data_IF_398624469504
#
_entry.id   IF_398624469504
#
_cell.length_a   1.000
_cell.length_b   1.000
_cell.length_c   1.000
_cell.angle_alpha   90.00
_cell.angle_beta   90.00
_cell.angle_gamma   90.00
#
_symmetry.space_group_name_H-M   'P 1'
#
loop_
_entity.id
_entity.type
_entity.pdbx_description
1 polymer ?
2 non-polymer ?
3 non-polymer ?
4 water ?
#
# COMPACT_ATOMS: atom_id res chain seq x y z
N UNK A 1 -5.95 -2.55 -4.63
CA UNK A 1 -7.00 -3.57 -4.29
C UNK A 1 -8.41 -3.10 -4.66
N UNK A 2 -8.65 -1.79 -4.72
CA UNK A 2 -9.94 -1.12 -4.95
C UNK A 2 -9.71 0.24 -5.60
N UNK A 3 -10.77 1.04 -5.83
CA UNK A 3 -10.69 2.26 -6.65
C UNK A 3 -9.86 3.38 -5.98
N UNK A 4 -9.75 3.36 -4.65
CA UNK A 4 -8.87 4.25 -3.87
C UNK A 4 -7.43 4.03 -4.26
N UNK A 5 -7.01 2.77 -4.24
CA UNK A 5 -5.62 2.37 -4.59
C UNK A 5 -5.41 2.60 -6.09
N UNK A 6 -6.45 2.42 -6.90
CA UNK A 6 -6.36 2.67 -8.36
C UNK A 6 -5.98 4.15 -8.64
N UNK A 7 -6.67 5.07 -8.00
CA UNK A 7 -6.39 6.52 -8.18
C UNK A 7 -4.99 6.85 -7.64
N UNK A 8 -4.67 6.36 -6.44
CA UNK A 8 -3.34 6.57 -5.81
C UNK A 8 -2.24 6.07 -6.76
N UNK A 9 -2.39 4.86 -7.32
CA UNK A 9 -1.37 4.29 -8.20
C UNK A 9 -1.14 5.18 -9.43
N UNK A 10 -2.22 5.68 -10.03
CA UNK A 10 -2.18 6.53 -11.25
C UNK A 10 -1.36 7.79 -10.96
N UNK A 11 -1.53 8.35 -9.77
CA UNK A 11 -0.77 9.57 -9.37
C UNK A 11 0.68 9.19 -9.14
N UNK A 12 0.96 8.10 -8.41
CA UNK A 12 2.35 7.71 -8.13
C UNK A 12 3.12 7.43 -9.41
N UNK A 13 2.51 6.74 -10.38
CA UNK A 13 3.25 6.21 -11.56
C UNK A 13 3.63 7.35 -12.51
N UNK A 14 2.92 8.48 -12.52
CA UNK A 14 3.17 9.56 -13.49
C UNK A 14 3.58 10.87 -12.81
N UNK A 15 3.19 11.10 -11.55
CA UNK A 15 3.37 12.46 -10.96
C UNK A 15 4.29 12.43 -9.74
N UNK A 16 5.15 11.42 -9.56
CA UNK A 16 6.09 11.48 -8.41
C UNK A 16 7.51 11.25 -8.90
N UNK A 17 8.45 11.82 -8.13
CA UNK A 17 9.91 11.60 -8.32
C UNK A 17 10.47 11.38 -6.92
N UNK A 18 11.65 10.82 -6.85
CA UNK A 18 12.38 10.73 -5.57
C UNK A 18 13.26 11.98 -5.47
N UNK A 19 13.03 12.83 -4.46
CA UNK A 19 13.84 14.04 -4.23
C UNK A 19 14.80 13.77 -3.09
N UNK A 20 16.07 14.15 -3.25
CA UNK A 20 17.09 13.98 -2.19
C UNK A 20 17.74 15.35 -1.90
N UNK A 21 17.62 15.80 -0.65
CA UNK A 21 18.28 17.03 -0.12
C UNK A 21 19.31 16.56 0.90
N UNK A 22 19.98 17.51 1.56
CA UNK A 22 20.92 17.17 2.67
C UNK A 22 20.16 16.65 3.88
N UNK A 23 18.83 16.83 3.95
CA UNK A 23 17.97 16.36 5.07
C UNK A 23 17.32 15.01 4.79
N UNK A 24 17.56 14.38 3.63
CA UNK A 24 17.11 13.01 3.35
C UNK A 24 16.47 12.82 1.99
N UNK A 25 15.87 11.65 1.81
CA UNK A 25 15.12 11.26 0.58
C UNK A 25 13.62 11.44 0.82
N UNK A 26 12.89 12.12 -0.07
CA UNK A 26 11.45 12.41 0.08
C UNK A 26 10.69 11.97 -1.17
N UNK A 27 9.47 11.51 -0.97
CA UNK A 27 8.47 11.46 -2.06
C UNK A 27 8.21 12.92 -2.47
N UNK A 28 8.22 13.19 -3.76
CA UNK A 28 7.96 14.57 -4.25
C UNK A 28 6.88 14.50 -5.35
N UNK A 29 5.80 15.24 -5.14
CA UNK A 29 4.64 15.27 -6.06
C UNK A 29 4.88 16.37 -7.11
N UNK A 30 4.89 15.99 -8.38
CA UNK A 30 4.87 16.93 -9.52
C UNK A 30 3.44 17.32 -9.82
N UNK A 31 3.16 18.60 -9.97
CA UNK A 31 1.78 19.13 -10.08
C UNK A 31 1.48 19.55 -11.53
N UNK A 32 2.38 20.28 -12.17
CA UNK A 32 2.24 20.70 -13.60
C UNK A 32 3.58 21.25 -14.07
N UNK A 33 3.81 21.25 -15.40
CA UNK A 33 5.03 21.81 -16.03
C UNK A 33 6.24 21.27 -15.26
N UNK A 34 7.10 22.12 -14.69
CA UNK A 34 8.31 21.65 -13.93
C UNK A 34 8.10 22.00 -12.44
N UNK A 35 6.86 22.15 -12.00
CA UNK A 35 6.51 22.61 -10.63
C UNK A 35 6.14 21.39 -9.77
N UNK A 36 6.80 21.24 -8.64
CA UNK A 36 6.53 20.15 -7.68
C UNK A 36 6.39 20.70 -6.26
N UNK A 37 6.03 19.83 -5.33
CA UNK A 37 5.90 20.22 -3.89
C UNK A 37 6.70 19.24 -3.03
N UNK A 38 7.13 19.75 -1.88
CA UNK A 38 7.88 18.92 -0.89
C UNK A 38 7.68 19.56 0.47
N UNK A 39 7.76 18.82 1.60
CA UNK A 39 7.68 19.49 2.91
C UNK A 39 8.82 20.51 3.08
N UNK A 40 8.49 21.64 3.72
CA UNK A 40 9.45 22.75 3.89
C UNK A 40 10.66 22.27 4.70
N UNK A 41 10.46 21.35 5.64
CA UNK A 41 11.58 20.79 6.46
C UNK A 41 12.59 19.98 5.64
N UNK A 42 12.32 19.66 4.37
CA UNK A 42 13.35 19.14 3.43
C UNK A 42 14.50 20.12 3.19
N UNK A 43 14.30 21.43 3.46
CA UNK A 43 15.33 22.49 3.31
C UNK A 43 15.93 22.50 1.90
N UNK A 44 15.10 22.73 0.89
CA UNK A 44 15.54 22.73 -0.53
C UNK A 44 16.55 23.87 -0.72
N UNK A 45 17.69 23.58 -1.36
CA UNK A 45 18.68 24.60 -1.74
C UNK A 45 18.69 24.87 -3.22
N UNK A 46 19.86 25.27 -3.75
CA UNK A 46 20.06 25.71 -5.15
C UNK A 46 20.14 24.48 -6.06
N UNK A 47 20.52 23.34 -5.50
CA UNK A 47 20.70 22.05 -6.21
C UNK A 47 19.93 20.99 -5.39
N UNK A 48 19.24 20.10 -6.10
CA UNK A 48 18.52 18.97 -5.50
C UNK A 48 18.80 17.74 -6.39
N UNK A 49 18.71 16.54 -5.84
CA UNK A 49 18.80 15.30 -6.66
C UNK A 49 17.37 14.82 -6.95
N UNK A 50 17.07 14.57 -8.22
CA UNK A 50 15.74 14.11 -8.70
C UNK A 50 15.98 12.76 -9.39
N UNK A 51 15.53 11.67 -8.77
CA UNK A 51 15.77 10.29 -9.27
C UNK A 51 17.29 10.13 -9.49
N UNK A 52 18.08 10.61 -8.53
CA UNK A 52 19.57 10.53 -8.45
C UNK A 52 20.26 11.35 -9.54
N UNK A 53 19.59 12.32 -10.14
CA UNK A 53 20.18 13.23 -11.17
C UNK A 53 20.31 14.62 -10.53
N UNK A 54 21.52 15.17 -10.58
CA UNK A 54 21.80 16.55 -10.10
C UNK A 54 20.96 17.53 -10.90
N UNK A 55 20.13 18.32 -10.22
CA UNK A 55 19.11 19.20 -10.84
C UNK A 55 19.19 20.62 -10.21
N UNK A 56 19.29 21.67 -11.03
CA UNK A 56 19.21 23.05 -10.53
C UNK A 56 17.78 23.37 -10.11
N UNK A 57 17.63 24.06 -8.99
CA UNK A 57 16.33 24.60 -8.51
C UNK A 57 16.19 26.01 -9.09
N UNK A 58 15.21 26.23 -9.95
CA UNK A 58 15.01 27.55 -10.59
C UNK A 58 14.28 28.50 -9.66
N UNK A 59 13.49 28.00 -8.71
CA UNK A 59 12.73 28.83 -7.76
C UNK A 59 12.21 27.92 -6.66
N UNK A 60 12.14 28.40 -5.43
CA UNK A 60 11.54 27.64 -4.32
C UNK A 60 10.86 28.62 -3.39
N UNK A 61 9.64 28.29 -2.99
CA UNK A 61 8.84 29.20 -2.12
C UNK A 61 8.16 28.44 -0.98
N UNK A 62 8.61 28.70 0.25
CA UNK A 62 8.01 28.16 1.49
C UNK A 62 6.69 28.89 1.77
N UNK A 63 5.57 28.21 1.64
CA UNK A 63 4.23 28.86 1.74
C UNK A 63 3.92 29.16 3.21
N UNK A 64 3.32 30.32 3.43
CA UNK A 64 2.74 30.73 4.73
C UNK A 64 1.33 31.29 4.46
N UNK A 65 0.43 31.18 5.42
CA UNK A 65 -0.91 31.78 5.29
C UNK A 65 -0.82 33.31 5.53
N UNK A 66 -1.94 33.98 5.31
CA UNK A 66 -2.04 35.46 5.46
C UNK A 66 -2.06 35.87 6.94
N UNK A 67 -1.98 34.94 7.90
CA UNK A 67 -1.55 35.28 9.30
C UNK A 67 -0.02 35.16 9.46
N UNK A 68 0.71 34.82 8.40
CA UNK A 68 2.18 34.62 8.40
C UNK A 68 2.43 33.40 9.29
N UNK A 69 1.59 32.38 9.16
CA UNK A 69 1.81 31.06 9.83
C UNK A 69 2.31 30.03 8.80
N UNK A 70 3.32 29.26 9.19
CA UNK A 70 3.86 28.13 8.38
C UNK A 70 2.72 27.26 7.83
N UNK A 71 2.79 26.90 6.53
CA UNK A 71 1.92 25.83 5.96
C UNK A 71 2.68 24.51 5.72
N UNK A 72 4.01 24.53 5.83
CA UNK A 72 4.88 23.34 5.69
C UNK A 72 4.91 22.82 4.25
N UNK A 73 4.47 23.60 3.27
CA UNK A 73 4.57 23.25 1.82
C UNK A 73 5.64 24.16 1.21
N UNK A 74 6.62 23.58 0.52
CA UNK A 74 7.51 24.34 -0.39
C UNK A 74 7.16 24.00 -1.85
N UNK A 75 6.95 25.01 -2.67
CA UNK A 75 6.73 24.83 -4.12
C UNK A 75 8.09 25.04 -4.77
N UNK A 76 8.48 24.08 -5.60
CA UNK A 76 9.80 24.05 -6.26
C UNK A 76 9.58 24.07 -7.77
N UNK A 77 10.32 24.92 -8.46
CA UNK A 77 10.45 24.81 -9.94
C UNK A 77 11.80 24.19 -10.28
N UNK A 78 11.78 23.06 -11.01
CA UNK A 78 12.99 22.24 -11.32
C UNK A 78 13.51 22.55 -12.72
N UNK A 79 14.83 22.64 -12.88
CA UNK A 79 15.49 22.71 -14.21
C UNK A 79 15.54 21.30 -14.82
N UNK A 80 14.37 20.75 -15.10
CA UNK A 80 14.17 19.38 -15.62
C UNK A 80 13.80 19.46 -17.10
N UNK A 81 14.19 18.46 -17.89
CA UNK A 81 13.98 18.46 -19.35
C UNK A 81 12.61 17.92 -19.72
N UNK A 82 11.75 17.63 -18.75
CA UNK A 82 10.46 16.97 -19.03
C UNK A 82 9.39 17.59 -18.11
N UNK A 83 8.18 17.78 -18.63
CA UNK A 83 7.03 18.28 -17.84
C UNK A 83 6.27 17.14 -17.17
N UNK A 84 5.69 17.46 -16.01
CA UNK A 84 4.70 16.60 -15.33
C UNK A 84 3.35 16.70 -16.07
N UNK A 85 2.65 15.59 -16.10
CA UNK A 85 1.19 15.58 -16.37
C UNK A 85 0.52 16.63 -15.48
N UNK A 86 -0.30 17.50 -16.04
CA UNK A 86 -1.01 18.54 -15.27
C UNK A 86 -2.13 17.89 -14.44
N UNK A 87 -1.99 17.86 -13.11
CA UNK A 87 -3.02 17.27 -12.19
C UNK A 87 -3.71 18.35 -11.35
N UNK A 88 -3.60 19.63 -11.73
CA UNK A 88 -4.25 20.69 -10.92
C UNK A 88 -5.77 20.52 -10.80
N UNK A 89 -6.46 19.93 -11.79
CA UNK A 89 -7.92 19.73 -11.70
C UNK A 89 -8.27 18.69 -10.64
N UNK A 90 -7.31 17.97 -10.04
CA UNK A 90 -7.61 17.00 -8.95
C UNK A 90 -7.43 17.64 -7.57
N UNK A 91 -7.06 18.92 -7.51
CA UNK A 91 -6.78 19.61 -6.23
C UNK A 91 -8.07 20.21 -5.71
N UNK A 92 -8.38 20.05 -4.41
CA UNK A 92 -9.56 20.68 -3.82
C UNK A 92 -9.41 22.20 -3.84
N UNK A 93 -10.54 22.90 -3.88
CA UNK A 93 -10.58 24.39 -3.90
C UNK A 93 -10.82 24.94 -2.49
N UNK A 94 -11.14 24.09 -1.51
CA UNK A 94 -11.43 24.53 -0.12
C UNK A 94 -10.87 23.56 0.93
N UNK A 95 -10.73 24.04 2.16
CA UNK A 95 -10.39 23.21 3.35
C UNK A 95 -11.59 22.29 3.59
N UNK A 96 -11.36 21.00 3.86
CA UNK A 96 -12.45 20.03 4.08
C UNK A 96 -11.94 18.81 4.84
N UNK A 97 -12.87 17.98 5.31
CA UNK A 97 -12.61 16.63 5.86
C UNK A 97 -12.91 15.65 4.71
N UNK A 98 -12.41 14.42 4.81
CA UNK A 98 -12.53 13.40 3.75
C UNK A 98 -12.79 12.03 4.35
N UNK A 99 -13.40 11.16 3.57
CA UNK A 99 -13.45 9.72 3.96
C UNK A 99 -12.45 8.92 3.12
N UNK A 100 -11.96 7.83 3.69
CA UNK A 100 -11.34 6.72 2.92
C UNK A 100 -10.18 7.28 2.08
N UNK A 101 -9.12 7.75 2.72
CA UNK A 101 -7.91 8.27 2.02
C UNK A 101 -6.81 7.19 1.99
N UNK A 102 -5.90 7.34 1.02
CA UNK A 102 -4.67 6.51 0.85
C UNK A 102 -3.48 7.45 0.95
N UNK A 103 -2.48 7.02 1.71
CA UNK A 103 -1.15 7.66 1.76
C UNK A 103 -0.19 6.82 0.93
N UNK A 104 0.43 7.42 -0.08
CA UNK A 104 1.32 6.71 -1.05
C UNK A 104 2.74 7.27 -0.99
N UNK A 105 3.72 6.37 -0.90
CA UNK A 105 5.14 6.73 -0.71
C UNK A 105 5.96 5.95 -1.72
N UNK A 106 6.98 6.60 -2.27
CA UNK A 106 7.94 5.90 -3.14
C UNK A 106 9.34 6.47 -2.89
N UNK A 107 10.12 5.75 -2.09
CA UNK A 107 11.57 6.06 -1.87
C UNK A 107 12.38 4.77 -1.91
N UNK A 108 13.70 4.87 -1.79
CA UNK A 108 14.62 3.71 -1.59
C UNK A 108 14.19 2.89 -0.36
N UNK A 109 13.79 3.55 0.71
CA UNK A 109 13.42 2.87 1.97
C UNK A 109 12.00 2.25 1.86
N UNK A 110 11.08 2.93 1.18
CA UNK A 110 9.66 2.48 1.06
C UNK A 110 9.22 2.53 -0.41
N UNK A 111 9.63 1.56 -1.26
CA UNK A 111 9.19 1.48 -2.64
C UNK A 111 7.74 1.00 -2.80
N UNK A 112 6.95 1.66 -3.67
CA UNK A 112 5.61 1.18 -4.06
C UNK A 112 4.78 0.90 -2.81
N UNK A 113 4.75 1.83 -1.86
CA UNK A 113 4.02 1.69 -0.58
C UNK A 113 2.70 2.47 -0.65
N UNK A 114 1.61 1.80 -0.29
CA UNK A 114 0.25 2.36 -0.25
C UNK A 114 -0.37 2.00 1.10
N UNK A 115 -0.82 2.99 1.87
CA UNK A 115 -1.42 2.81 3.23
C UNK A 115 -2.85 3.33 3.22
N UNK A 116 -3.86 2.47 3.47
CA UNK A 116 -5.23 2.94 3.65
C UNK A 116 -5.34 3.58 5.04
N UNK A 117 -5.37 4.91 5.10
CA UNK A 117 -5.29 5.63 6.41
C UNK A 117 -6.70 5.91 6.96
N UNK A 118 -7.76 5.73 6.20
CA UNK A 118 -9.16 5.92 6.63
C UNK A 118 -9.59 7.37 6.61
N UNK A 119 -10.40 7.75 7.60
CA UNK A 119 -11.04 9.09 7.68
C UNK A 119 -9.97 10.17 7.90
N UNK A 120 -10.09 11.28 7.20
CA UNK A 120 -9.17 12.45 7.35
C UNK A 120 -9.93 13.65 7.94
N UNK A 121 -9.46 14.15 9.07
CA UNK A 121 -10.02 15.30 9.83
C UNK A 121 -9.30 16.59 9.40
N UNK A 122 -10.06 17.63 9.08
CA UNK A 122 -9.53 19.01 9.05
C UNK A 122 -9.17 19.39 10.49
N UNK A 123 -7.91 19.18 10.86
CA UNK A 123 -7.38 19.33 12.23
C UNK A 123 -7.14 20.82 12.49
N UNK A 124 -6.59 21.51 11.50
CA UNK A 124 -6.28 22.94 11.54
C UNK A 124 -4.91 23.19 12.11
N UNK A 125 -4.86 23.71 13.34
CA UNK A 125 -3.60 24.13 13.98
C UNK A 125 -2.87 22.91 14.55
N UNK A 126 -1.56 22.85 14.31
CA UNK A 126 -0.66 21.84 14.90
C UNK A 126 0.69 22.50 15.23
N UNK A 127 1.17 22.26 16.43
CA UNK A 127 2.59 22.54 16.77
C UNK A 127 3.45 21.41 16.20
N UNK A 128 4.02 21.60 15.01
CA UNK A 128 4.73 20.55 14.25
C UNK A 128 6.24 20.70 14.46
N UNK A 129 6.85 19.80 15.24
CA UNK A 129 8.28 19.91 15.59
C UNK A 129 8.59 21.27 16.22
N UNK A 130 7.69 21.82 17.02
CA UNK A 130 7.86 23.15 17.65
C UNK A 130 7.44 24.34 16.76
N UNK A 131 6.99 24.13 15.52
CA UNK A 131 6.62 25.27 14.63
C UNK A 131 5.09 25.34 14.53
N UNK A 132 4.43 26.44 14.92
CA UNK A 132 2.98 26.59 14.72
C UNK A 132 2.71 26.43 13.22
N UNK A 133 1.76 25.56 12.90
CA UNK A 133 1.45 25.21 11.48
C UNK A 133 -0.06 25.23 11.30
N UNK A 134 -0.56 25.74 10.17
CA UNK A 134 -2.01 25.75 9.86
C UNK A 134 -2.34 24.78 8.72
N UNK A 135 -3.65 24.57 8.52
CA UNK A 135 -4.22 23.75 7.39
C UNK A 135 -3.70 22.32 7.46
N UNK A 136 -3.64 21.75 8.66
CA UNK A 136 -3.19 20.34 8.88
C UNK A 136 -4.39 19.39 8.79
N UNK A 137 -4.18 18.30 8.05
CA UNK A 137 -5.09 17.12 7.94
C UNK A 137 -4.56 16.07 8.91
N UNK A 138 -5.45 15.36 9.60
CA UNK A 138 -5.02 14.27 10.54
C UNK A 138 -5.67 12.95 10.14
N UNK A 139 -4.91 11.87 10.25
CA UNK A 139 -5.43 10.49 10.04
C UNK A 139 -4.92 9.62 11.17
N UNK A 140 -5.69 8.59 11.53
CA UNK A 140 -5.40 7.74 12.70
C UNK A 140 -4.64 6.53 12.20
N UNK A 141 -3.43 6.75 11.69
CA UNK A 141 -2.48 5.67 11.32
C UNK A 141 -1.11 6.02 11.89
N UNK A 142 -0.40 5.05 12.50
CA UNK A 142 0.93 5.27 13.04
C UNK A 142 2.01 5.30 11.97
N UNK A 143 2.06 6.40 11.23
CA UNK A 143 3.08 6.66 10.20
C UNK A 143 4.48 6.71 10.85
N UNK A 144 5.51 6.58 10.01
CA UNK A 144 6.93 6.44 10.42
C UNK A 144 7.79 7.37 9.61
N UNK A 145 8.97 7.64 10.18
CA UNK A 145 10.08 8.36 9.54
C UNK A 145 10.33 7.79 8.14
N UNK A 146 10.51 8.66 7.14
CA UNK A 146 10.71 8.25 5.74
C UNK A 146 9.46 8.37 4.87
N UNK A 147 8.29 8.69 5.45
CA UNK A 147 7.01 8.83 4.71
C UNK A 147 6.72 10.31 4.40
N UNK A 148 7.58 11.24 4.84
CA UNK A 148 7.32 12.68 4.56
C UNK A 148 7.36 12.91 3.05
N UNK A 149 6.40 13.69 2.57
CA UNK A 149 6.24 14.02 1.15
C UNK A 149 5.27 13.04 0.54
N UNK A 150 4.88 11.99 1.28
CA UNK A 150 3.90 11.01 0.77
C UNK A 150 2.62 11.69 0.34
N UNK A 151 1.97 11.17 -0.68
CA UNK A 151 0.78 11.83 -1.26
C UNK A 151 -0.47 11.25 -0.61
N UNK A 152 -1.34 12.14 -0.18
CA UNK A 152 -2.66 11.76 0.40
C UNK A 152 -3.72 11.98 -0.68
N UNK A 153 -4.41 10.90 -1.06
CA UNK A 153 -5.47 10.97 -2.07
C UNK A 153 -6.80 10.37 -1.55
N UNK A 154 -7.88 10.82 -2.15
CA UNK A 154 -9.15 10.07 -2.23
C UNK A 154 -9.39 9.75 -3.70
N UNK A 155 -10.42 8.95 -3.98
CA UNK A 155 -10.90 8.79 -5.37
C UNK A 155 -11.13 10.23 -5.94
N UNK A 156 -10.38 10.54 -6.98
CA UNK A 156 -10.55 11.74 -7.80
C UNK A 156 -9.93 12.96 -7.17
N UNK A 157 -9.39 12.92 -5.94
CA UNK A 157 -8.75 14.14 -5.37
C UNK A 157 -7.37 13.87 -4.74
N UNK A 158 -6.47 14.80 -5.00
CA UNK A 158 -5.11 14.85 -4.36
C UNK A 158 -5.21 15.92 -3.29
N UNK A 159 -5.20 15.55 -2.00
CA UNK A 159 -5.65 16.47 -0.92
C UNK A 159 -4.50 16.95 -0.03
N UNK A 160 -3.32 16.34 -0.06
CA UNK A 160 -2.25 16.79 0.83
C UNK A 160 -0.96 16.00 0.65
N UNK A 161 0.05 16.41 1.43
CA UNK A 161 1.35 15.72 1.49
C UNK A 161 1.71 15.53 2.96
N UNK A 162 2.14 14.31 3.27
CA UNK A 162 2.50 13.89 4.64
C UNK A 162 3.64 14.74 5.19
N UNK A 163 3.51 15.30 6.41
CA UNK A 163 4.59 16.17 6.96
C UNK A 163 5.03 15.74 8.37
N UNK A 164 4.35 14.80 9.02
CA UNK A 164 4.80 14.35 10.34
C UNK A 164 3.84 13.39 11.01
N UNK A 165 4.20 12.98 12.23
CA UNK A 165 3.38 12.04 13.02
C UNK A 165 3.74 12.13 14.49
N UNK A 166 2.91 11.53 15.35
CA UNK A 166 3.20 11.50 16.82
C UNK A 166 3.31 10.06 17.31
N UNK A 167 3.44 9.08 16.40
CA UNK A 167 3.52 7.65 16.73
C UNK A 167 2.17 6.95 16.62
N UNK A 168 1.04 7.64 16.84
CA UNK A 168 -0.33 7.07 16.75
C UNK A 168 -1.09 7.65 15.54
N UNK A 169 -0.85 8.93 15.27
CA UNK A 169 -1.52 9.71 14.21
C UNK A 169 -0.49 10.23 13.20
N UNK A 170 -0.96 10.48 11.98
CA UNK A 170 -0.17 11.11 10.90
C UNK A 170 -0.81 12.43 10.53
N UNK A 171 0.00 13.33 10.00
CA UNK A 171 -0.44 14.71 9.67
C UNK A 171 0.02 15.06 8.26
N UNK A 172 -0.87 15.70 7.47
CA UNK A 172 -0.51 16.14 6.12
C UNK A 172 -0.80 17.65 6.04
N UNK A 173 -0.03 18.36 5.23
CA UNK A 173 -0.33 19.74 4.80
C UNK A 173 -1.32 19.70 3.63
N UNK A 174 -2.38 20.51 3.71
CA UNK A 174 -3.38 20.58 2.62
C UNK A 174 -2.70 21.03 1.34
N UNK A 175 -3.16 20.45 0.23
CA UNK A 175 -2.94 21.08 -1.12
C UNK A 175 -4.27 21.73 -1.55
N UNK A 176 -4.21 22.98 -1.98
CA UNK A 176 -5.35 23.73 -2.51
C UNK A 176 -5.03 24.20 -3.94
N UNK A 177 -6.02 24.18 -4.81
CA UNK A 177 -5.89 24.65 -6.21
C UNK A 177 -5.25 26.03 -6.27
N UNK A 178 -5.62 26.92 -5.35
CA UNK A 178 -5.14 28.33 -5.34
C UNK A 178 -3.63 28.45 -5.13
N UNK A 179 -2.93 27.43 -4.62
CA UNK A 179 -1.46 27.48 -4.52
C UNK A 179 -0.78 27.45 -5.92
N UNK A 180 -1.45 26.95 -6.97
CA UNK A 180 -0.78 26.57 -8.26
C UNK A 180 -1.42 27.27 -9.46
N UNK A 181 -2.11 28.37 -9.21
CA UNK A 181 -2.59 29.27 -10.29
C UNK A 181 -1.37 29.92 -10.94
N UNK B 2 12.70 -2.45 7.01
CA UNK B 2 13.83 -2.66 6.03
C UNK B 2 13.97 -4.13 5.64
N UNK B 3 14.29 -5.03 6.60
CA UNK B 3 14.22 -6.46 6.34
C UNK B 3 12.76 -6.83 5.96
N UNK B 4 11.75 -6.18 6.59
CA UNK B 4 10.31 -6.41 6.32
C UNK B 4 9.93 -6.20 4.86
N UNK B 5 10.31 -5.06 4.28
CA UNK B 5 10.04 -4.72 2.83
C UNK B 5 10.89 -5.57 1.89
N UNK B 6 12.17 -5.83 2.19
CA UNK B 6 13.02 -6.79 1.43
C UNK B 6 12.32 -8.15 1.34
N UNK B 7 11.86 -8.65 2.49
CA UNK B 7 11.26 -9.99 2.60
C UNK B 7 9.99 -10.04 1.72
N UNK B 8 9.14 -9.02 1.82
CA UNK B 8 7.85 -9.00 1.06
C UNK B 8 8.18 -8.97 -0.42
N UNK B 9 9.19 -8.17 -0.83
CA UNK B 9 9.65 -8.11 -2.25
C UNK B 9 10.18 -9.46 -2.75
N UNK B 10 10.96 -10.17 -1.94
CA UNK B 10 11.56 -11.50 -2.28
C UNK B 10 10.45 -12.52 -2.54
N UNK B 11 9.41 -12.47 -1.71
CA UNK B 11 8.23 -13.39 -1.85
C UNK B 11 7.43 -12.99 -3.09
N UNK B 12 7.19 -11.69 -3.28
CA UNK B 12 6.48 -11.15 -4.47
C UNK B 12 7.16 -11.66 -5.74
N UNK B 13 8.44 -11.34 -5.92
CA UNK B 13 9.18 -11.56 -7.20
C UNK B 13 9.20 -13.05 -7.55
N UNK B 14 9.56 -13.91 -6.60
CA UNK B 14 9.77 -15.34 -6.91
C UNK B 14 8.53 -16.21 -6.68
N UNK B 15 7.60 -15.84 -5.79
CA UNK B 15 6.56 -16.79 -5.34
C UNK B 15 5.14 -16.28 -5.63
N UNK B 16 4.95 -15.16 -6.33
CA UNK B 16 3.57 -14.60 -6.53
C UNK B 16 3.28 -14.60 -8.03
N UNK B 17 2.14 -15.17 -8.44
CA UNK B 17 1.67 -15.17 -9.85
C UNK B 17 0.27 -14.56 -9.91
N UNK B 18 -0.15 -14.13 -11.12
CA UNK B 18 -1.54 -13.65 -11.35
C UNK B 18 -2.39 -14.85 -11.75
N UNK B 19 -3.41 -15.20 -10.94
CA UNK B 19 -4.31 -16.32 -11.24
C UNK B 19 -5.62 -15.71 -11.75
N UNK B 20 -6.19 -16.24 -12.82
CA UNK B 20 -7.49 -15.74 -13.31
C UNK B 20 -8.45 -16.94 -13.41
N UNK B 21 -9.55 -16.86 -12.66
CA UNK B 21 -10.65 -17.85 -12.64
C UNK B 21 -11.87 -17.20 -13.32
N UNK B 22 -12.99 -17.93 -13.30
CA UNK B 22 -14.29 -17.40 -13.79
C UNK B 22 -14.62 -16.09 -13.07
N UNK B 23 -14.13 -15.87 -11.84
CA UNK B 23 -14.49 -14.71 -10.97
C UNK B 23 -13.58 -13.51 -11.25
N UNK B 24 -12.49 -13.68 -11.97
CA UNK B 24 -11.53 -12.61 -12.32
C UNK B 24 -10.15 -12.87 -11.73
N UNK B 25 -9.40 -11.81 -11.41
CA UNK B 25 -7.95 -12.00 -11.11
C UNK B 25 -7.71 -12.01 -9.59
N UNK B 26 -6.76 -12.86 -9.18
CA UNK B 26 -6.37 -13.06 -7.77
C UNK B 26 -4.85 -13.10 -7.66
N UNK B 27 -4.31 -12.47 -6.62
CA UNK B 27 -2.91 -12.69 -6.24
C UNK B 27 -2.79 -14.17 -5.76
N UNK B 28 -1.94 -14.95 -6.40
CA UNK B 28 -1.76 -16.38 -6.01
C UNK B 28 -0.34 -16.56 -5.45
N UNK B 29 -0.23 -17.29 -4.35
CA UNK B 29 1.08 -17.65 -3.75
C UNK B 29 1.47 -19.07 -4.13
N UNK B 30 2.60 -19.20 -4.82
CA UNK B 30 3.24 -20.51 -5.04
C UNK B 30 4.06 -20.92 -3.84
N UNK B 31 3.90 -22.14 -3.36
CA UNK B 31 4.49 -22.56 -2.06
C UNK B 31 5.70 -23.48 -2.29
N UNK B 32 5.56 -24.49 -3.12
CA UNK B 32 6.63 -25.48 -3.47
C UNK B 32 6.18 -26.28 -4.69
N UNK B 33 7.13 -26.86 -5.45
CA UNK B 33 6.78 -27.72 -6.60
C UNK B 33 5.74 -26.99 -7.48
N UNK B 34 4.60 -27.63 -7.77
CA UNK B 34 3.53 -26.97 -8.59
C UNK B 34 2.32 -26.68 -7.68
N UNK B 35 2.57 -26.52 -6.39
CA UNK B 35 1.50 -26.34 -5.37
C UNK B 35 1.39 -24.87 -5.03
N UNK B 36 0.18 -24.30 -5.16
CA UNK B 36 -0.10 -22.88 -4.88
C UNK B 36 -1.35 -22.75 -4.01
N UNK B 37 -1.59 -21.56 -3.50
CA UNK B 37 -2.80 -21.28 -2.70
C UNK B 37 -3.50 -20.03 -3.19
N UNK B 38 -4.81 -20.04 -3.01
CA UNK B 38 -5.71 -18.96 -3.49
C UNK B 38 -6.92 -18.96 -2.56
N UNK B 39 -7.65 -17.84 -2.34
CA UNK B 39 -8.89 -17.90 -1.58
C UNK B 39 -9.94 -18.82 -2.19
N UNK B 40 -10.67 -19.54 -1.34
CA UNK B 40 -11.70 -20.52 -1.78
C UNK B 40 -12.75 -19.77 -2.62
N UNK B 41 -13.06 -18.51 -2.28
CA UNK B 41 -14.07 -17.71 -3.04
C UNK B 41 -13.65 -17.42 -4.49
N UNK B 42 -12.42 -17.74 -4.91
CA UNK B 42 -11.95 -17.65 -6.32
C UNK B 42 -12.69 -18.66 -7.20
N UNK B 43 -13.29 -19.71 -6.64
CA UNK B 43 -14.09 -20.72 -7.41
C UNK B 43 -13.22 -21.33 -8.51
N UNK B 44 -12.09 -21.92 -8.09
CA UNK B 44 -11.15 -22.61 -8.99
C UNK B 44 -11.88 -23.76 -9.72
N UNK B 45 -11.68 -23.83 -11.03
CA UNK B 45 -12.29 -24.87 -11.88
C UNK B 45 -11.28 -25.89 -12.33
N UNK B 46 -11.53 -26.50 -13.50
CA UNK B 46 -10.62 -27.50 -14.09
C UNK B 46 -9.44 -26.79 -14.75
N UNK B 47 -9.67 -25.56 -15.19
CA UNK B 47 -8.67 -24.74 -15.93
C UNK B 47 -8.56 -23.40 -15.22
N UNK B 48 -7.36 -22.86 -15.17
CA UNK B 48 -7.05 -21.53 -14.58
C UNK B 48 -6.03 -20.85 -15.49
N UNK B 49 -6.01 -19.52 -15.50
CA UNK B 49 -4.94 -18.76 -16.20
C UNK B 49 -3.88 -18.32 -15.17
N UNK B 50 -2.63 -18.61 -15.47
CA UNK B 50 -1.46 -18.28 -14.59
C UNK B 50 -0.57 -17.31 -15.40
N UNK B 51 -0.55 -16.02 -15.04
CA UNK B 51 0.16 -14.98 -15.83
C UNK B 51 -0.31 -15.07 -17.29
N UNK B 52 -1.61 -15.23 -17.47
CA UNK B 52 -2.33 -15.23 -18.78
C UNK B 52 -2.11 -16.52 -19.57
N UNK B 53 -1.51 -17.56 -19.00
CA UNK B 53 -1.33 -18.88 -19.66
C UNK B 53 -2.43 -19.84 -19.19
N UNK B 54 -3.23 -20.38 -20.12
CA UNK B 54 -4.20 -21.47 -19.84
C UNK B 54 -3.45 -22.65 -19.23
N UNK B 55 -3.84 -23.03 -18.00
CA UNK B 55 -3.17 -24.08 -17.18
C UNK B 55 -4.23 -25.02 -16.62
N UNK B 56 -4.02 -26.34 -16.80
CA UNK B 56 -4.91 -27.37 -16.17
C UNK B 56 -4.65 -27.38 -14.67
N UNK B 57 -5.71 -27.31 -13.87
CA UNK B 57 -5.64 -27.60 -12.40
C UNK B 57 -5.81 -29.10 -12.20
N UNK B 58 -4.74 -29.78 -11.82
CA UNK B 58 -4.72 -31.26 -11.62
C UNK B 58 -5.57 -31.61 -10.40
N UNK B 59 -5.28 -30.96 -9.27
CA UNK B 59 -5.92 -31.23 -7.96
C UNK B 59 -6.22 -29.89 -7.27
N UNK B 60 -7.43 -29.77 -6.72
CA UNK B 60 -7.85 -28.62 -5.88
C UNK B 60 -8.43 -29.16 -4.58
N UNK B 61 -8.08 -28.53 -3.45
CA UNK B 61 -8.64 -28.87 -2.12
C UNK B 61 -9.09 -27.58 -1.42
N UNK B 62 -10.40 -27.48 -1.16
CA UNK B 62 -10.97 -26.49 -0.22
C UNK B 62 -10.61 -26.97 1.20
N UNK B 63 -9.75 -26.23 1.89
CA UNK B 63 -9.23 -26.64 3.22
C UNK B 63 -10.31 -26.47 4.30
N UNK B 64 -10.49 -27.51 5.11
CA UNK B 64 -11.34 -27.52 6.32
C UNK B 64 -10.53 -28.14 7.47
N UNK B 65 -10.69 -27.61 8.68
CA UNK B 65 -9.92 -28.10 9.83
C UNK B 65 -10.60 -29.36 10.40
N UNK B 66 -10.04 -29.87 11.50
CA UNK B 66 -10.51 -31.14 12.10
C UNK B 66 -11.86 -30.96 12.82
N UNK B 67 -12.34 -29.71 13.00
CA UNK B 67 -13.73 -29.47 13.47
C UNK B 67 -14.70 -29.46 12.29
N UNK B 68 -14.19 -29.70 11.08
CA UNK B 68 -15.00 -29.71 9.83
C UNK B 68 -15.50 -28.29 9.58
N UNK B 69 -14.63 -27.31 9.83
CA UNK B 69 -14.93 -25.88 9.59
C UNK B 69 -14.09 -25.33 8.43
N UNK B 70 -14.70 -24.53 7.57
CA UNK B 70 -14.04 -23.81 6.48
C UNK B 70 -12.80 -23.06 6.97
N UNK B 71 -11.70 -23.11 6.19
CA UNK B 71 -10.50 -22.24 6.40
C UNK B 71 -10.34 -21.16 5.30
N UNK B 72 -11.13 -21.25 4.22
CA UNK B 72 -11.20 -20.26 3.13
C UNK B 72 -9.91 -20.26 2.26
N UNK B 73 -9.09 -21.28 2.37
CA UNK B 73 -7.86 -21.48 1.53
C UNK B 73 -8.16 -22.65 0.63
N UNK B 74 -7.90 -22.50 -0.65
CA UNK B 74 -7.86 -23.63 -1.58
C UNK B 74 -6.41 -23.88 -2.01
N UNK B 75 -5.92 -25.11 -1.79
CA UNK B 75 -4.57 -25.54 -2.26
C UNK B 75 -4.73 -26.23 -3.62
N UNK B 76 -3.94 -25.82 -4.62
CA UNK B 76 -4.06 -26.33 -6.03
C UNK B 76 -2.70 -26.81 -6.52
N UNK B 77 -2.69 -27.98 -7.17
CA UNK B 77 -1.53 -28.54 -7.91
C UNK B 77 -1.69 -28.20 -9.39
N UNK B 78 -0.76 -27.43 -9.95
CA UNK B 78 -0.82 -26.89 -11.34
C UNK B 78 -0.11 -27.84 -12.30
N UNK B 79 -0.63 -27.95 -13.53
CA UNK B 79 -0.01 -28.71 -14.66
C UNK B 79 0.88 -27.74 -15.45
N UNK B 80 2.08 -27.45 -14.92
CA UNK B 80 3.04 -26.49 -15.54
C UNK B 80 4.47 -26.92 -15.25
N UNK B 81 5.35 -26.55 -16.16
CA UNK B 81 6.76 -26.99 -16.14
C UNK B 81 7.48 -26.31 -14.98
N UNK B 82 7.29 -25.00 -14.80
CA UNK B 82 8.02 -24.24 -13.75
C UNK B 82 7.67 -24.81 -12.37
N UNK B 83 8.67 -24.94 -11.51
CA UNK B 83 8.49 -25.30 -10.09
C UNK B 83 8.65 -24.01 -9.28
N UNK B 84 7.82 -23.82 -8.25
CA UNK B 84 7.94 -22.68 -7.32
C UNK B 84 9.14 -22.90 -6.39
N UNK B 85 9.82 -21.82 -6.06
CA UNK B 85 10.88 -21.77 -5.01
C UNK B 85 10.23 -22.23 -3.69
N UNK B 86 10.77 -23.28 -3.04
CA UNK B 86 10.15 -23.82 -1.79
C UNK B 86 10.25 -22.76 -0.69
N UNK B 87 9.11 -22.37 -0.09
CA UNK B 87 9.03 -21.38 1.01
C UNK B 87 8.32 -21.99 2.22
N UNK B 88 8.21 -23.33 2.29
CA UNK B 88 7.52 -23.99 3.43
C UNK B 88 8.18 -23.66 4.76
N UNK B 89 9.50 -23.43 4.77
CA UNK B 89 10.27 -23.14 6.00
C UNK B 89 9.92 -21.75 6.53
N UNK B 90 9.23 -20.91 5.75
CA UNK B 90 8.78 -19.58 6.20
C UNK B 90 7.33 -19.57 6.73
N UNK B 91 6.66 -20.72 6.78
CA UNK B 91 5.24 -20.81 7.26
C UNK B 91 5.23 -21.06 8.75
N UNK B 92 4.43 -20.32 9.54
CA UNK B 92 4.32 -20.58 10.97
C UNK B 92 3.84 -22.02 11.27
N UNK B 93 4.31 -22.55 12.39
CA UNK B 93 3.85 -23.88 12.88
C UNK B 93 2.49 -23.75 13.58
N UNK B 94 2.28 -22.63 14.28
CA UNK B 94 1.11 -22.43 15.19
C UNK B 94 0.37 -21.12 14.89
N UNK B 95 -0.88 -21.04 15.36
CA UNK B 95 -1.70 -19.81 15.35
C UNK B 95 -0.97 -18.77 16.21
N UNK B 96 -0.89 -17.51 15.77
CA UNK B 96 -0.17 -16.45 16.53
C UNK B 96 -0.64 -15.06 16.12
N UNK B 97 -0.30 -14.06 16.94
CA UNK B 97 -0.40 -12.59 16.68
C UNK B 97 0.94 -12.13 16.09
N UNK B 98 0.93 -11.03 15.33
CA UNK B 98 2.16 -10.49 14.68
C UNK B 98 2.15 -8.97 14.71
N UNK B 99 3.34 -8.39 14.55
CA UNK B 99 3.48 -6.92 14.36
C UNK B 99 4.16 -6.64 13.02
N UNK B 100 4.02 -5.40 12.54
CA UNK B 100 4.75 -4.90 11.34
C UNK B 100 4.51 -5.87 10.17
N UNK B 101 3.25 -6.15 9.87
CA UNK B 101 2.86 -6.99 8.71
C UNK B 101 2.68 -6.13 7.46
N UNK B 102 2.99 -6.70 6.29
CA UNK B 102 2.84 -6.11 4.94
C UNK B 102 1.93 -7.04 4.14
N UNK B 103 0.97 -6.44 3.45
CA UNK B 103 0.05 -7.12 2.51
C UNK B 103 0.55 -6.75 1.11
N UNK B 104 0.87 -7.76 0.30
CA UNK B 104 1.50 -7.62 -1.05
C UNK B 104 0.57 -8.14 -2.15
N UNK B 105 0.15 -7.21 -3.01
CA UNK B 105 -0.89 -7.40 -4.08
C UNK B 105 -0.18 -7.46 -5.43
N UNK B 106 -0.61 -8.40 -6.28
CA UNK B 106 -0.01 -8.57 -7.62
C UNK B 106 -1.10 -9.03 -8.59
N UNK B 107 -1.67 -8.07 -9.35
CA UNK B 107 -2.63 -8.41 -10.44
C UNK B 107 -2.28 -7.55 -11.66
N UNK B 108 -3.03 -7.70 -12.76
CA UNK B 108 -2.79 -6.87 -13.97
C UNK B 108 -3.06 -5.41 -13.65
N UNK B 109 -4.06 -5.15 -12.80
CA UNK B 109 -4.49 -3.78 -12.43
C UNK B 109 -3.51 -3.20 -11.39
N UNK B 110 -2.99 -4.06 -10.50
CA UNK B 110 -2.18 -3.65 -9.31
C UNK B 110 -0.89 -4.46 -9.26
N UNK B 111 0.09 -4.18 -10.15
CA UNK B 111 1.31 -4.96 -10.17
C UNK B 111 2.22 -4.54 -9.00
N UNK B 112 2.92 -5.42 -8.35
CA UNK B 112 3.89 -4.92 -7.32
C UNK B 112 3.34 -3.80 -6.39
N UNK B 113 2.23 -4.00 -5.66
CA UNK B 113 1.72 -3.03 -4.65
C UNK B 113 1.93 -3.55 -3.21
N UNK B 114 2.54 -2.76 -2.33
CA UNK B 114 2.85 -3.13 -0.92
C UNK B 114 2.03 -2.27 0.06
N UNK B 115 1.24 -2.93 0.91
CA UNK B 115 0.30 -2.25 1.83
C UNK B 115 0.68 -2.62 3.24
N UNK B 116 1.39 -1.73 3.97
CA UNK B 116 1.68 -1.93 5.39
C UNK B 116 0.33 -1.96 6.10
N UNK B 117 0.10 -2.98 6.91
CA UNK B 117 -1.16 -3.08 7.69
C UNK B 117 -0.81 -3.00 9.19
N UNK B 118 0.42 -3.35 9.57
CA UNK B 118 0.93 -3.24 10.94
C UNK B 118 0.49 -4.41 11.82
N UNK B 119 -0.27 -4.10 12.87
CA UNK B 119 -0.60 -5.06 13.95
C UNK B 119 -1.63 -6.05 13.39
N UNK B 120 -1.30 -7.33 13.52
CA UNK B 120 -2.18 -8.47 13.09
C UNK B 120 -2.60 -9.27 14.33
N UNK B 121 -3.90 -9.39 14.57
CA UNK B 121 -4.46 -10.21 15.69
C UNK B 121 -4.85 -11.61 15.19
N UNK B 122 -4.58 -12.64 15.99
CA UNK B 122 -5.26 -13.95 15.90
C UNK B 122 -6.73 -13.77 16.31
N UNK B 123 -7.61 -13.54 15.34
CA UNK B 123 -9.04 -13.17 15.55
C UNK B 123 -9.85 -14.46 15.76
N UNK B 124 -9.52 -15.52 15.00
CA UNK B 124 -10.10 -16.87 15.07
C UNK B 124 -11.35 -17.01 14.23
N UNK B 125 -12.52 -17.03 14.88
CA UNK B 125 -13.81 -17.38 14.24
C UNK B 125 -14.39 -16.15 13.57
N UNK B 126 -14.82 -16.28 12.31
CA UNK B 126 -15.49 -15.22 11.54
C UNK B 126 -16.59 -15.85 10.69
N UNK B 127 -17.76 -15.23 10.67
CA UNK B 127 -18.79 -15.62 9.68
C UNK B 127 -18.50 -14.84 8.40
N UNK B 128 -17.92 -15.51 7.41
CA UNK B 128 -17.45 -14.85 6.17
C UNK B 128 -18.38 -15.18 5.00
N UNK B 129 -19.12 -14.17 4.52
CA UNK B 129 -20.14 -14.36 3.47
C UNK B 129 -21.15 -15.42 3.85
N UNK B 130 -21.46 -15.56 5.15
CA UNK B 130 -22.45 -16.54 5.63
C UNK B 130 -21.83 -17.90 5.93
N UNK B 131 -20.53 -18.06 5.72
CA UNK B 131 -19.83 -19.33 6.02
C UNK B 131 -19.01 -19.17 7.30
N UNK B 132 -19.28 -19.99 8.34
CA UNK B 132 -18.43 -20.05 9.52
C UNK B 132 -16.99 -20.46 9.12
N UNK B 133 -16.01 -19.68 9.57
CA UNK B 133 -14.60 -19.79 9.12
C UNK B 133 -13.68 -19.69 10.33
N UNK B 134 -12.67 -20.55 10.38
CA UNK B 134 -11.64 -20.52 11.45
C UNK B 134 -10.31 -19.90 11.01
N UNK B 135 -9.44 -19.67 12.00
CA UNK B 135 -8.00 -19.26 11.81
C UNK B 135 -7.92 -17.98 10.99
N UNK B 136 -8.78 -17.02 11.29
CA UNK B 136 -8.73 -15.68 10.64
C UNK B 136 -7.76 -14.76 11.41
N UNK B 137 -6.85 -14.11 10.67
CA UNK B 137 -6.01 -12.96 11.13
C UNK B 137 -6.74 -11.66 10.78
N UNK B 138 -6.66 -10.67 11.67
CA UNK B 138 -7.37 -9.38 11.47
C UNK B 138 -6.37 -8.22 11.57
N UNK B 139 -6.54 -7.22 10.71
CA UNK B 139 -5.71 -5.97 10.73
C UNK B 139 -6.65 -4.82 10.39
N UNK B 140 -6.30 -3.60 10.82
CA UNK B 140 -7.07 -2.42 10.36
C UNK B 140 -6.98 -2.37 8.85
N UNK B 141 -8.07 -1.98 8.19
CA UNK B 141 -8.15 -1.88 6.71
C UNK B 141 -9.34 -1.03 6.33
N UNK B 142 -9.27 0.29 6.61
CA UNK B 142 -10.38 1.21 6.44
C UNK B 142 -10.57 1.65 4.97
N UNK B 143 -11.03 0.73 4.15
CA UNK B 143 -11.14 0.85 2.68
C UNK B 143 -12.10 -0.27 2.25
N UNK B 144 -12.84 -0.06 1.18
CA UNK B 144 -13.56 -1.15 0.46
C UNK B 144 -12.63 -1.58 -0.66
N UNK B 145 -11.96 -2.71 -0.45
CA UNK B 145 -11.13 -3.44 -1.43
C UNK B 145 -12.01 -4.45 -2.18
N UNK B 146 -11.63 -4.78 -3.41
CA UNK B 146 -12.20 -5.91 -4.18
C UNK B 146 -11.66 -7.25 -3.69
N UNK B 147 -11.87 -8.28 -4.50
CA UNK B 147 -11.66 -9.72 -4.16
C UNK B 147 -10.19 -10.15 -4.29
N UNK B 148 -9.32 -9.40 -4.95
CA UNK B 148 -8.10 -9.97 -5.57
C UNK B 148 -7.17 -10.51 -4.48
N UNK B 149 -7.25 -9.95 -3.27
CA UNK B 149 -6.42 -10.33 -2.11
C UNK B 149 -4.93 -10.14 -2.32
N UNK B 150 -4.11 -10.93 -1.61
CA UNK B 150 -2.68 -10.64 -1.47
C UNK B 150 -2.04 -11.42 -0.35
N UNK B 151 -0.73 -11.36 -0.27
CA UNK B 151 0.06 -12.23 0.66
C UNK B 151 0.44 -11.39 1.86
N UNK B 152 0.25 -11.92 3.06
CA UNK B 152 0.59 -11.18 4.30
C UNK B 152 1.91 -11.77 4.84
N UNK B 153 2.89 -10.88 5.05
CA UNK B 153 4.23 -11.27 5.54
C UNK B 153 4.62 -10.40 6.71
N UNK B 154 5.54 -10.94 7.48
CA UNK B 154 6.30 -10.22 8.52
C UNK B 154 7.77 -10.37 8.15
N UNK B 155 8.69 -9.82 8.92
CA UNK B 155 10.10 -10.24 8.79
C UNK B 155 10.16 -11.75 9.07
N UNK B 156 10.59 -12.51 8.08
CA UNK B 156 10.93 -13.92 8.22
C UNK B 156 9.76 -14.86 8.07
N UNK B 157 8.51 -14.38 7.94
CA UNK B 157 7.37 -15.33 7.86
C UNK B 157 6.33 -14.93 6.82
N UNK B 158 5.82 -15.95 6.14
CA UNK B 158 4.61 -15.83 5.29
C UNK B 158 3.41 -16.31 6.11
N UNK B 159 2.56 -15.41 6.57
CA UNK B 159 1.58 -15.70 7.66
C UNK B 159 0.17 -15.93 7.13
N UNK B 160 -0.17 -15.46 5.93
CA UNK B 160 -1.56 -15.59 5.50
C UNK B 160 -1.83 -14.99 4.14
N UNK B 161 -3.06 -15.23 3.65
CA UNK B 161 -3.53 -14.64 2.37
C UNK B 161 -4.85 -13.91 2.66
N UNK B 162 -4.97 -12.69 2.15
CA UNK B 162 -6.17 -11.83 2.36
C UNK B 162 -7.42 -12.50 1.77
N UNK B 163 -8.50 -12.62 2.57
CA UNK B 163 -9.75 -13.29 2.10
C UNK B 163 -10.97 -12.36 2.18
N UNK B 164 -10.92 -11.20 2.84
CA UNK B 164 -12.11 -10.35 2.92
C UNK B 164 -11.94 -9.13 3.81
N UNK B 165 -13.04 -8.43 4.02
CA UNK B 165 -13.02 -7.21 4.85
C UNK B 165 -14.42 -6.68 5.06
N UNK B 166 -14.58 -5.72 5.96
CA UNK B 166 -15.91 -5.15 6.29
C UNK B 166 -15.88 -3.63 6.16
N UNK B 167 -14.86 -3.06 5.49
CA UNK B 167 -14.68 -1.59 5.31
C UNK B 167 -13.89 -0.91 6.43
N UNK B 168 -13.77 -1.53 7.60
CA UNK B 168 -12.96 -1.06 8.76
C UNK B 168 -11.79 -1.99 9.00
N UNK B 169 -12.04 -3.32 8.93
CA UNK B 169 -11.01 -4.35 9.19
C UNK B 169 -10.83 -5.23 7.97
N UNK B 170 -9.62 -5.77 7.83
CA UNK B 170 -9.23 -6.72 6.80
C UNK B 170 -8.96 -8.07 7.44
N UNK B 171 -9.24 -9.14 6.70
CA UNK B 171 -9.16 -10.53 7.25
C UNK B 171 -8.31 -11.38 6.32
N UNK B 172 -7.40 -12.18 6.88
CA UNK B 172 -6.54 -13.10 6.15
C UNK B 172 -6.74 -14.49 6.72
N UNK B 173 -6.69 -15.52 5.89
CA UNK B 173 -6.65 -16.93 6.33
C UNK B 173 -5.21 -17.26 6.71
N UNK B 174 -4.99 -17.91 7.85
CA UNK B 174 -3.63 -18.33 8.25
C UNK B 174 -3.04 -19.33 7.25
N UNK B 175 -1.74 -19.25 7.01
CA UNK B 175 -0.98 -20.36 6.40
C UNK B 175 -0.15 -21.02 7.50
N UNK B 176 -0.27 -22.33 7.61
CA UNK B 176 0.44 -23.16 8.61
C UNK B 176 1.30 -24.16 7.87
N UNK B 177 2.46 -24.49 8.46
CA UNK B 177 3.42 -25.46 7.89
C UNK B 177 2.74 -26.80 7.61
N UNK B 178 1.87 -27.22 8.51
CA UNK B 178 1.22 -28.57 8.46
C UNK B 178 0.30 -28.72 7.24
N UNK B 179 -0.14 -27.62 6.61
CA UNK B 179 -1.02 -27.73 5.42
C UNK B 179 -0.30 -28.34 4.20
N UNK B 180 1.03 -28.29 4.21
CA UNK B 180 1.90 -28.59 3.04
C UNK B 180 2.94 -29.68 3.33
N UNK B 181 2.87 -30.33 4.50
CA UNK B 181 3.75 -31.48 4.86
C UNK B 181 3.23 -32.77 4.21
X LIG C 1 4.69 -0.46 9.37
X LIG C 1 4.04 -0.64 10.53
X LIG C 1 3.40 0.38 11.14
X LIG C 1 4.64 0.82 8.87
X LIG C 1 2.70 2.49 11.22
X LIG C 1 3.36 1.65 10.63
X LIG C 1 4.04 1.86 9.43
X LIG C 1 5.60 1.07 7.09
X LIG D 1 6.36 9.93 11.04
X LIG D 1 5.01 10.27 10.47
X LIG D 1 6.28 10.14 12.80
X LIG D 1 7.47 11.27 10.65
X LIG E 1 -13.24 -18.92 -17.22
X LIG E 1 -13.78 -17.80 -17.73
X LIG E 1 -13.06 -16.66 -17.85
X LIG E 1 -11.88 -18.81 -16.83
X LIG E 1 -11.19 -15.44 -17.59
X LIG E 1 -11.75 -16.54 -17.47
X LIG E 1 -11.15 -17.70 -16.93
X LIG E 1 -10.97 -20.51 -16.04
X LIG F 1 -2.26 -30.78 -1.90
X LIG F 1 -3.55 -31.10 -2.13
X LIG F 1 -4.44 -31.17 -1.11
X LIG F 1 -1.91 -30.54 -0.55
X LIG F 1 -5.04 -31.03 1.05
X LIG F 1 -4.14 -30.94 0.20
X LIG F 1 -2.79 -30.60 0.47
X LIG F 1 0.05 -29.99 -0.13
#
# INVERSE_FOLDING_TARGET
>A
MGPGFDFAQAIMKKNTVIARTEKGEFTMLGVYDRVAVIPTHASVGEIIYINDVETRVLDACALRDLTDTNLEITIVKLDRNQKFRDIRHFLPRCEDDYNDAVLSVHTSKFPNMYIPVGQVTNYGFLNLGGTPTHRILMYNFPTRAGQCGGVVTTTGKVIGIHVGGNGAQGFAAMLLHSYFTD
>B
MGPGFDFAQAIMKKNTVIARTEKGEFTMLGVYDRVAVIPTHASVGEIIYINDVETRVLDACALRDLTDTNLEITIVKLDRNQKFRDIRHFLPRCEDDYNDAVLSVHTSKFPNMYIPVGQVTNYGFLNLGGTPTHRILMYNFPTRAGQCGGVVTTTGKVIGIHVGGNGAQGFAAMLLHSYFTD
>C hetero
1 HHQ C4 C5 N1 C3 O1 C1 C2 I1
>D hetero
1 DMS S O C1 C2
>E hetero
1 HHQ C4 C5 N1 C3 O1 C1 C2 I1
>F hetero
1 HHQ C4 C5 N1 C3 O1 C1 C2 I1
#
